data_IF_135616405718
#
_entry.id   IF_135616405718
#
_cell.length_a   1.000
_cell.length_b   1.000
_cell.length_c   1.000
_cell.angle_alpha   90.00
_cell.angle_beta   90.00
_cell.angle_gamma   90.00
#
_symmetry.space_group_name_H-M   'P 1'
#
loop_
_entity.id
_entity.type
_entity.pdbx_description
1 polymer ?
#
# COMPACT_ATOMS: atom_id res chain seq x y z
N UNK A 1 -41.28 -48.59 -57.79
CA UNK A 1 -39.75 -48.28 -58.01
C UNK A 1 -40.13 -46.36 -57.26
N UNK A 2 -38.94 -46.14 -56.60
CA UNK A 2 -39.43 -45.12 -55.26
C UNK A 2 -40.00 -43.41 -55.74
N UNK A 3 -40.87 -43.03 -55.33
CA UNK A 3 -41.39 -41.39 -55.37
C UNK A 3 -40.47 -40.20 -55.22
N UNK A 4 -40.67 -39.21 -56.00
CA UNK A 4 -40.30 -38.47 -55.94
C UNK A 4 -40.50 -37.71 -54.56
N UNK A 5 -39.87 -36.68 -53.43
CA UNK A 5 -39.85 -35.94 -52.78
C UNK A 5 -38.18 -35.35 -52.02
N UNK A 6 -37.63 -34.11 -52.93
CA UNK A 6 -37.00 -33.43 -51.98
C UNK A 6 -38.05 -32.29 -50.86
N UNK A 7 -37.49 -32.06 -49.53
CA UNK A 7 -37.10 -31.32 -48.97
C UNK A 7 -36.22 -30.71 -48.31
N UNK A 8 -35.25 -29.87 -48.50
CA UNK A 8 -34.79 -29.41 -47.32
C UNK A 8 -35.01 -29.24 -46.19
N UNK A 9 -34.59 -30.67 -45.39
CA UNK A 9 -35.04 -30.80 -43.77
C UNK A 9 -33.85 -31.30 -42.97
N UNK A 10 -32.84 -30.71 -42.66
CA UNK A 10 -31.77 -31.15 -41.69
C UNK A 10 -31.26 -29.89 -41.17
N UNK A 11 -32.18 -28.53 -40.51
CA UNK A 11 -33.09 -29.31 -38.87
C UNK A 11 -31.52 -28.82 -38.50
N UNK A 12 -30.55 -28.57 -38.48
CA UNK A 12 -30.39 -27.61 -37.15
C UNK A 12 -30.86 -28.44 -35.86
N UNK A 13 -29.88 -29.20 -35.69
CA UNK A 13 -29.45 -29.70 -34.42
C UNK A 13 -28.59 -28.90 -33.47
N UNK A 14 -29.19 -28.59 -32.85
CA UNK A 14 -28.69 -28.45 -31.21
C UNK A 14 -27.49 -27.50 -31.16
N UNK A 15 -27.61 -26.27 -31.55
CA UNK A 15 -26.87 -25.16 -30.54
C UNK A 15 -27.28 -24.22 -29.52
N UNK A 16 -28.19 -25.02 -28.44
CA UNK A 16 -29.07 -23.92 -27.06
C UNK A 16 -27.65 -24.05 -26.12
N UNK A 17 -27.17 -22.64 -25.83
CA UNK A 17 -26.29 -22.14 -25.25
C UNK A 17 -25.97 -20.63 -24.86
N UNK A 18 -25.94 -20.45 -26.02
CA UNK A 18 -25.72 -18.74 -26.66
C UNK A 18 -26.18 -17.73 -25.82
N UNK A 19 -27.20 -18.15 -25.02
CA UNK A 19 -28.56 -16.98 -24.12
C UNK A 19 -28.50 -17.39 -23.18
N UNK A 20 -26.98 -17.06 -22.33
CA UNK A 20 -27.10 -16.35 -20.38
C UNK A 20 -26.61 -15.17 -20.34
N UNK A 21 -27.77 -14.36 -20.26
CA UNK A 21 -26.25 -13.07 -19.62
C UNK A 21 -26.01 -12.18 -20.78
N UNK A 22 -26.30 -10.88 -20.23
CA UNK A 22 -25.89 -9.48 -21.16
C UNK A 22 -24.41 -9.86 -21.34
N UNK A 23 -23.73 -9.78 -22.33
CA UNK A 23 -22.18 -9.34 -22.62
C UNK A 23 -20.96 -9.71 -21.53
N UNK A 24 -20.90 -10.28 -21.21
CA UNK A 24 -19.53 -10.46 -20.34
C UNK A 24 -18.62 -10.27 -20.27
N UNK A 25 -18.35 -9.49 -19.79
CA UNK A 25 -16.99 -8.56 -20.23
C UNK A 25 -15.89 -8.81 -19.06
N UNK A 26 -16.35 -10.05 -18.23
CA UNK A 26 -15.67 -10.43 -17.25
C UNK A 26 -14.48 -10.98 -17.28
N UNK A 27 -13.90 -11.81 -18.43
CA UNK A 27 -12.86 -12.22 -18.87
C UNK A 27 -11.75 -11.29 -19.44
N UNK A 28 -12.32 -10.49 -20.23
CA UNK A 28 -11.55 -9.39 -20.71
C UNK A 28 -11.26 -8.34 -19.82
N UNK A 29 -12.04 -7.75 -18.64
CA UNK A 29 -11.78 -7.02 -17.66
C UNK A 29 -11.50 -7.50 -16.80
N UNK A 30 -10.93 -9.25 -16.15
CA UNK A 30 -9.74 -9.78 -15.66
C UNK A 30 -8.83 -9.70 -16.31
N UNK A 31 -8.38 -10.38 -17.30
CA UNK A 31 -7.30 -10.58 -18.15
C UNK A 31 -6.59 -8.92 -18.05
N UNK A 32 -7.15 -7.89 -18.40
CA UNK A 32 -6.70 -6.80 -18.13
C UNK A 32 -6.37 -6.02 -17.02
N UNK A 33 -7.17 -6.36 -15.68
CA UNK A 33 -6.43 -5.70 -14.29
C UNK A 33 -5.43 -7.07 -14.06
N UNK A 34 -5.29 -8.05 -14.07
CA UNK A 34 -4.31 -8.81 -14.04
C UNK A 34 -2.94 -8.67 -14.93
N UNK A 35 -3.15 -8.24 -16.27
CA UNK A 35 -1.73 -7.71 -16.82
C UNK A 35 -1.39 -6.62 -16.48
N UNK A 36 -2.64 -5.46 -15.61
CA UNK A 36 -2.01 -3.68 -15.00
C UNK A 36 -1.35 -4.45 -14.22
N UNK A 37 -2.03 -5.06 -12.81
CA UNK A 37 -1.37 -5.29 -11.49
C UNK A 37 0.28 -6.32 -11.52
N UNK A 38 0.31 -7.15 -12.72
CA UNK A 38 1.89 -7.93 -13.08
C UNK A 38 2.81 -6.77 -13.50
N UNK A 39 1.98 -6.49 -14.49
CA UNK A 39 3.14 -5.01 -15.44
C UNK A 39 3.24 -3.35 -14.65
N UNK A 40 3.05 -3.38 -13.79
CA UNK A 40 2.68 -1.74 -13.45
C UNK A 40 2.93 -2.15 -11.80
N UNK A 41 2.91 -2.80 -11.12
CA UNK A 41 2.72 -3.38 -9.74
C UNK A 41 3.78 -4.22 -9.58
N UNK A 42 3.59 -5.55 -10.03
CA UNK A 42 4.95 -6.83 -9.30
C UNK A 42 6.30 -6.71 -10.31
N UNK A 43 5.87 -6.69 -11.51
CA UNK A 43 7.28 -6.30 -12.69
C UNK A 43 8.46 -5.31 -12.34
N UNK A 44 8.02 -4.38 -11.48
CA UNK A 44 8.17 -2.72 -11.69
C UNK A 44 9.35 -3.05 -10.31
N UNK A 45 10.22 -2.39 -10.29
CA UNK A 45 11.40 -2.82 -8.88
C UNK A 45 11.07 -1.63 -8.14
N UNK A 46 10.19 -1.83 -6.96
CA UNK A 46 10.14 -0.69 -5.37
C UNK A 46 8.75 -0.85 -5.22
N UNK A 47 8.08 0.20 -4.44
CA UNK A 47 6.60 0.21 -3.96
C UNK A 47 6.23 1.25 -5.13
N UNK A 48 4.95 1.14 -6.25
CA UNK A 48 4.23 1.72 -6.62
C UNK A 48 2.87 1.83 -6.82
N UNK A 49 2.23 2.58 -6.40
CA UNK A 49 0.65 2.83 -6.42
C UNK A 49 0.35 3.95 -7.98
N UNK A 50 -0.06 2.56 -8.92
CA UNK A 50 0.20 3.84 -9.78
C UNK A 50 -2.04 4.58 -9.91
N UNK A 51 -2.08 5.47 -10.30
CA UNK A 51 -3.73 6.06 -10.56
C UNK A 51 -4.09 5.38 -11.97
N UNK A 52 -5.07 4.98 -11.56
CA UNK A 52 -6.15 4.61 -12.73
C UNK A 52 -6.94 5.59 -14.04
N UNK A 53 -6.31 5.42 -14.83
CA UNK A 53 -6.63 6.51 -15.93
C UNK A 53 -8.27 6.30 -16.29
N UNK A 54 -9.29 6.76 -16.91
CA UNK A 54 -10.21 6.55 -17.62
C UNK A 54 -10.82 5.67 -17.85
N UNK A 55 -9.54 5.28 -19.16
CA UNK A 55 -9.70 3.95 -20.03
C UNK A 55 -9.05 2.70 -19.18
N UNK A 56 -8.42 2.54 -17.85
CA UNK A 56 -7.96 1.68 -17.24
C UNK A 56 -9.46 1.58 -16.52
N UNK A 57 -10.22 2.40 -15.75
CA UNK A 57 -11.23 1.92 -15.49
C UNK A 57 -12.26 1.26 -15.81
N UNK A 58 -12.20 1.76 -17.31
CA UNK A 58 -13.31 1.60 -18.13
C UNK A 58 -13.18 -0.04 -18.37
N UNK A 59 -11.89 -0.32 -18.69
CA UNK A 59 -11.57 -1.78 -19.04
C UNK A 59 -11.54 -2.71 -17.98
N UNK A 60 -11.38 -2.39 -16.74
CA UNK A 60 -11.10 -3.45 -15.59
C UNK A 60 -12.74 -3.48 -14.50
N UNK A 61 -13.31 -2.59 -15.52
CA UNK A 61 -15.13 -2.73 -14.67
C UNK A 61 -14.84 -2.93 -13.41
N UNK A 62 -15.97 -3.85 -12.68
CA UNK A 62 -15.90 -3.76 -11.35
C UNK A 62 -14.33 -3.86 -10.46
N UNK A 63 -13.35 -4.89 -11.16
CA UNK A 63 -11.92 -5.10 -10.60
C UNK A 63 -11.89 -3.76 -10.73
N UNK A 64 -11.92 -2.56 -11.01
CA UNK A 64 -11.38 -0.90 -10.72
C UNK A 64 -12.25 -0.43 -8.98
N UNK A 65 -12.84 -1.65 -8.44
CA UNK A 65 -13.24 -1.18 -6.74
C UNK A 65 -12.04 -2.35 -6.40
N UNK A 66 -11.90 -3.24 -6.72
CA UNK A 66 -10.65 -4.17 -6.09
C UNK A 66 -9.43 -3.66 -5.96
N UNK A 67 -8.91 -2.75 -7.00
CA UNK A 67 -7.63 -2.03 -7.20
C UNK A 67 -8.12 -0.75 -6.01
N UNK A 68 -9.45 -0.30 -5.71
CA UNK A 68 -9.24 0.79 -4.87
C UNK A 68 -9.00 0.44 -3.56
N UNK A 69 -8.75 -0.63 -2.52
CA UNK A 69 -8.48 -1.21 -1.50
C UNK A 69 -6.56 -0.33 -1.41
N UNK A 70 -6.29 -1.15 -2.96
CA UNK A 70 -4.75 -0.45 -3.16
C UNK A 70 -4.16 0.74 -2.99
N UNK A 71 -5.01 1.65 -3.65
CA UNK A 71 -4.92 2.77 -4.46
C UNK A 71 -5.58 3.99 -3.13
N UNK A 72 -6.08 3.49 -2.12
CA UNK A 72 -6.76 4.36 -1.00
C UNK A 72 -6.03 4.01 0.04
N UNK A 73 -5.37 2.69 0.49
CA UNK A 73 -3.96 2.63 1.24
C UNK A 73 -3.20 3.42 1.02
N UNK A 74 -2.42 3.40 -0.82
CA UNK A 74 -1.49 4.19 -1.16
C UNK A 74 -1.50 6.06 -0.85
N UNK A 75 -3.13 6.05 -0.79
CA UNK A 75 -3.38 7.59 -0.41
C UNK A 75 -3.60 8.13 1.19
N UNK A 76 -4.02 7.10 1.57
CA UNK A 76 -3.57 7.00 3.31
C UNK A 76 -2.49 7.35 3.57
N UNK A 77 -1.57 6.14 3.25
CA UNK A 77 -0.04 6.69 3.74
C UNK A 77 0.50 7.60 2.68
N UNK A 78 0.43 8.38 1.65
CA UNK A 78 0.71 9.58 1.32
C UNK A 78 0.53 10.96 2.30
N UNK A 79 -0.64 10.60 2.58
CA UNK A 79 -1.05 11.60 3.67
C UNK A 79 -0.57 11.29 5.29
N UNK A 80 -0.40 9.99 5.48
CA UNK A 80 0.26 9.80 6.68
C UNK A 80 1.69 10.36 7.13
N UNK A 81 2.30 10.11 5.90
CA UNK A 81 4.11 10.34 5.61
C UNK A 81 4.24 11.94 5.75
N UNK A 82 3.17 12.84 5.26
CA UNK A 82 3.13 14.40 5.00
C UNK A 82 4.10 15.09 6.09
N UNK A 83 3.95 14.73 7.44
CA UNK A 83 4.52 15.71 8.70
C UNK A 83 6.30 14.67 8.55
N UNK A 84 6.62 13.55 8.14
CA UNK A 84 7.74 13.55 8.38
C UNK A 84 8.65 14.35 7.80
N UNK A 85 9.13 15.34 6.71
CA UNK A 85 9.83 15.96 5.88
C UNK A 85 10.47 16.95 7.12
N UNK A 86 9.23 17.30 7.74
CA UNK A 86 9.59 18.40 8.64
C UNK A 86 10.20 17.50 10.18
N UNK A 87 9.42 16.41 10.54
CA UNK A 87 9.73 15.94 12.01
C UNK A 87 11.33 16.00 11.40
N UNK A 88 12.02 15.07 9.92
CA UNK A 88 13.42 15.02 10.26
C UNK A 88 13.72 16.48 10.09
N UNK A 89 13.70 17.47 9.29
CA UNK A 89 14.55 18.68 9.83
C UNK A 89 14.33 19.06 11.46
N UNK A 90 13.35 18.71 12.21
CA UNK A 90 13.47 18.84 13.49
C UNK A 90 14.73 18.30 13.92
N UNK A 91 14.42 17.00 13.32
CA UNK A 91 15.51 15.66 14.07
C UNK A 91 16.41 15.51 14.23
N UNK A 92 17.57 16.53 12.86
CA UNK A 92 18.88 16.77 12.72
C UNK A 92 19.75 17.36 13.79
N UNK A 93 20.83 16.88 14.16
CA UNK A 93 21.59 17.24 15.35
C UNK A 93 23.07 16.85 14.77
N UNK A 94 24.25 18.12 15.01
CA UNK A 94 25.29 17.68 15.10
C UNK A 94 26.25 17.34 16.36
N UNK A 95 25.80 18.16 17.24
CA UNK A 95 26.37 18.37 18.41
C UNK A 95 25.94 17.93 19.78
N UNK A 96 26.03 17.59 21.07
CA UNK A 96 25.75 17.03 21.98
C UNK A 96 24.38 18.61 22.70
N UNK A 97 25.47 19.55 22.22
CA UNK A 97 25.24 20.92 22.59
C UNK A 97 23.54 21.57 21.52
N UNK A 98 23.81 21.03 20.44
CA UNK A 98 22.77 20.64 19.85
C UNK A 98 21.19 20.31 20.31
N UNK A 99 21.48 18.88 20.32
CA UNK A 99 20.50 17.87 21.54
C UNK A 99 20.22 18.81 22.38
N UNK A 100 20.73 19.34 23.18
CA UNK A 100 20.32 20.11 24.77
C UNK A 100 19.60 21.11 24.50
N UNK A 101 19.73 21.92 23.36
CA UNK A 101 18.98 23.43 23.16
C UNK A 101 17.81 22.83 22.15
N UNK A 102 17.73 21.90 21.68
CA UNK A 102 16.68 21.65 21.16
C UNK A 102 16.20 20.02 21.30
N UNK A 103 16.09 19.72 22.75
CA UNK A 103 14.96 18.74 23.22
C UNK A 103 13.37 18.62 23.28
N UNK A 104 12.82 20.21 22.77
CA UNK A 104 11.68 19.91 22.63
C UNK A 104 11.44 19.50 21.35
N UNK A 105 11.92 20.04 20.81
CA UNK A 105 12.04 19.21 18.94
C UNK A 105 12.27 18.02 18.83
N UNK A 106 13.29 17.20 19.52
CA UNK A 106 13.32 15.58 19.64
C UNK A 106 12.50 15.47 20.08
N UNK A 107 11.61 15.29 20.79
CA UNK A 107 10.53 15.15 21.76
C UNK A 107 9.58 15.21 20.65
N UNK A 108 9.28 16.57 20.11
CA UNK A 108 7.92 16.38 19.42
C UNK A 108 8.38 15.47 17.75
N UNK A 109 9.31 15.07 17.74
CA UNK A 109 10.06 14.01 16.51
C UNK A 109 9.85 12.33 17.24
N UNK A 110 9.94 12.51 17.94
CA UNK A 110 9.63 10.93 18.85
C UNK A 110 8.03 10.91 18.24
N UNK A 111 7.48 11.93 19.10
CA UNK A 111 5.59 11.35 19.06
C UNK A 111 5.09 12.08 17.57
N UNK A 112 5.69 12.52 16.82
CA UNK A 112 5.59 12.81 15.34
C UNK A 112 5.88 11.39 14.54
N UNK A 113 6.69 10.55 15.09
CA UNK A 113 6.93 9.01 14.25
C UNK A 113 6.08 8.19 15.20
N UNK A 114 5.53 8.44 16.52
CA UNK A 114 4.18 7.35 16.67
C UNK A 114 2.98 7.79 16.20
N UNK A 115 2.70 8.87 15.84
CA UNK A 115 1.34 9.41 15.50
C UNK A 115 1.62 8.70 13.66
N UNK A 116 2.78 8.52 12.97
CA UNK A 116 2.78 8.20 11.73
C UNK A 116 2.42 6.73 11.42
N UNK A 117 3.29 5.92 13.00
CA UNK A 117 3.47 4.84 12.40
C UNK A 117 1.94 3.75 13.32
N UNK A 118 0.85 5.08 14.18
CA UNK A 118 -0.41 4.74 14.25
C UNK A 118 -1.64 4.87 13.34
N UNK A 119 -1.38 5.99 12.61
CA UNK A 119 -1.87 6.02 11.08
C UNK A 119 -1.50 4.92 10.47
N UNK A 120 -0.48 4.79 9.76
CA UNK A 120 -0.32 3.75 9.18
C UNK A 120 -0.85 2.44 9.61
N UNK A 121 -0.74 1.85 11.03
CA UNK A 121 -1.42 0.58 11.59
C UNK A 121 -2.72 0.71 11.22
N UNK A 122 -3.83 1.68 11.71
CA UNK A 122 -4.92 2.01 11.31
C UNK A 122 -5.44 1.67 10.01
N UNK A 123 -4.66 2.70 8.56
CA UNK A 123 -4.35 2.34 7.35
C UNK A 123 -4.42 0.72 6.95
N UNK A 124 -3.48 0.59 6.96
CA UNK A 124 -3.29 -1.51 6.80
C UNK A 124 -4.33 -1.85 7.68
N UNK A 125 -5.17 -1.86 8.53
CA UNK A 125 -6.17 -2.63 9.20
C UNK A 125 -7.58 -2.63 8.29
N UNK A 126 -7.71 -1.20 7.60
CA UNK A 126 -9.10 -0.78 6.91
C UNK A 126 -8.31 -1.49 5.40
N UNK A 127 -6.93 -2.13 5.08
CA UNK A 127 -6.95 -2.30 3.43
C UNK A 127 -7.29 -3.21 3.85
N UNK A 128 -6.33 -4.29 4.96
CA UNK A 128 -6.73 -5.93 5.04
C UNK A 128 -8.36 -6.45 5.68
N UNK A 129 -9.16 -5.69 5.69
CA UNK A 129 -10.79 -5.45 6.67
C UNK A 129 -11.16 -5.51 4.94
N UNK A 130 -10.96 -4.42 3.94
CA UNK A 130 -11.72 -4.42 2.36
C UNK A 130 -11.13 -6.28 2.16
N UNK A 131 -9.56 -6.48 2.04
CA UNK A 131 -8.97 -7.01 0.53
C UNK A 131 -9.93 -8.91 1.38
N UNK A 132 -9.72 -8.97 2.54
CA UNK A 132 -10.65 -10.13 3.30
C UNK A 132 -12.23 -10.06 2.65
N UNK A 133 -12.88 -8.92 2.05
CA UNK A 133 -14.62 -9.25 1.75
C UNK A 133 -13.83 -9.04 -0.22
N UNK A 134 -13.42 -9.18 -0.91
CA UNK A 134 -12.81 -9.22 -2.06
C UNK A 134 -13.60 -10.86 -2.74
N UNK A 135 -14.13 -10.47 -3.27
CA UNK A 135 -14.69 -11.98 -3.99
C UNK A 135 -14.23 -12.03 -5.45
N UNK A 136 -12.90 -12.59 -5.48
CA UNK A 136 -12.01 -12.98 -7.08
C UNK A 136 -12.18 -14.16 -7.38
N UNK A 137 -11.78 -14.63 -8.79
CA UNK A 137 -11.49 -15.56 -9.42
C UNK A 137 -10.33 -15.85 -8.67
N UNK A 138 -10.10 -17.49 -9.10
CA UNK A 138 -8.80 -17.94 -7.72
C UNK A 138 -7.19 -17.57 -9.05
N UNK A 139 -7.44 -17.37 -9.97
CA UNK A 139 -6.68 -16.99 -10.84
C UNK A 139 -6.05 -15.33 -10.94
N UNK A 140 -7.02 -14.63 -10.72
CA UNK A 140 -6.79 -13.06 -10.45
C UNK A 140 -6.59 -13.00 -8.68
N UNK A 141 -6.99 -13.62 -7.83
CA UNK A 141 -6.55 -13.77 -6.68
C UNK A 141 -5.25 -14.19 -6.46
N UNK A 142 -4.62 -14.93 -6.80
CA UNK A 142 -3.47 -15.02 -7.02
C UNK A 142 -2.41 -13.81 -7.07
N UNK A 143 -2.74 -12.97 -8.44
CA UNK A 143 -1.72 -12.00 -8.73
C UNK A 143 -2.60 -10.98 -7.94
N UNK A 144 -3.36 -10.90 -7.36
CA UNK A 144 -3.94 -9.75 -6.52
C UNK A 144 -3.06 -9.84 -5.38
N UNK A 145 -3.37 -10.74 -4.80
CA UNK A 145 -2.82 -11.09 -3.17
C UNK A 145 -0.58 -10.92 -3.44
N UNK A 146 0.02 -11.20 -4.55
CA UNK A 146 1.53 -10.35 -4.73
C UNK A 146 1.04 -8.61 -4.92
N UNK A 147 0.26 -8.67 -5.55
CA UNK A 147 0.59 -6.92 -5.86
C UNK A 147 -0.11 -6.52 -4.62
N UNK A 148 -1.09 -6.86 -3.66
CA UNK A 148 -1.25 -6.29 -2.31
C UNK A 148 -0.33 -6.55 -1.32
N UNK A 149 0.46 -7.45 -1.02
CA UNK A 149 1.63 -8.01 -0.68
C UNK A 149 2.67 -6.84 -0.80
N UNK A 150 3.12 -6.23 -2.21
CA UNK A 150 3.92 -5.68 -2.68
C UNK A 150 3.90 -4.55 -2.08
N UNK A 151 2.73 -3.75 -2.25
CA UNK A 151 2.39 -2.70 -2.17
C UNK A 151 1.39 -1.92 -0.46
N UNK A 152 1.00 -2.95 -0.22
CA UNK A 152 0.53 -2.48 1.36
C UNK A 152 1.18 -3.36 2.71
N UNK A 153 1.20 -4.90 2.80
CA UNK A 153 1.58 -5.92 3.71
C UNK A 153 3.20 -5.19 4.08
N UNK A 154 3.90 -5.39 2.64
CA UNK A 154 5.69 -5.58 3.11
C UNK A 154 6.13 -3.92 3.45
N UNK A 155 5.71 -2.74 3.35
CA UNK A 155 6.01 -1.56 3.30
C UNK A 155 5.55 -1.90 4.53
N UNK A 156 4.26 -1.58 4.99
CA UNK A 156 3.34 -0.87 6.17
C UNK A 156 4.31 -1.90 7.39
N UNK A 157 4.68 -3.48 7.18
CA UNK A 157 5.78 -4.31 8.20
C UNK A 157 6.86 -3.84 8.55
N UNK A 158 7.47 -3.56 6.96
CA UNK A 158 8.90 -3.21 7.15
C UNK A 158 8.70 -1.48 8.23
N UNK A 159 8.06 -0.50 7.65
CA UNK A 159 8.28 0.59 8.60
C UNK A 159 8.05 0.21 10.25
N UNK A 160 7.35 -0.41 10.30
CA UNK A 160 6.50 -0.93 12.11
C UNK A 160 7.89 -1.63 12.55
N UNK A 161 8.77 -2.55 11.39
CA UNK A 161 10.40 -2.79 12.17
C UNK A 161 10.82 -2.17 12.26
N UNK A 162 11.46 -1.21 11.41
CA UNK A 162 12.42 0.11 11.74
C UNK A 162 12.12 1.10 12.91
N UNK A 163 10.70 1.07 12.90
CA UNK A 163 10.37 2.64 13.51
C UNK A 163 10.58 2.33 15.31
N UNK A 164 10.52 1.54 15.59
CA UNK A 164 11.44 1.33 17.21
C UNK A 164 12.72 1.60 16.98
N UNK A 165 13.83 1.44 16.11
CA UNK A 165 15.51 1.71 16.03
C UNK A 165 15.40 3.27 15.67
N UNK A 166 14.45 3.44 14.86
CA UNK A 166 14.57 5.36 14.43
C UNK A 166 14.04 6.13 16.12
N UNK A 167 13.10 5.47 16.85
CA UNK A 167 13.04 5.81 17.97
C UNK A 167 13.72 6.24 19.10
N UNK A 168 14.89 4.81 19.01
CA UNK A 168 15.80 4.34 19.67
C UNK A 168 17.01 5.47 19.78
N UNK A 169 17.44 6.00 18.41
CA UNK A 169 18.34 6.60 18.32
C UNK A 169 17.70 8.33 18.91
N UNK A 170 16.69 8.69 18.57
CA UNK A 170 16.36 10.11 19.73
C UNK A 170 16.05 9.55 20.82
N UNK A 171 15.86 8.39 21.37
CA UNK A 171 15.64 8.22 23.05
C UNK A 171 17.31 8.25 23.82
N UNK A 172 18.25 7.68 22.91
CA UNK A 172 19.42 7.30 23.43
C UNK A 172 20.37 9.30 23.22
N UNK A 173 20.15 9.84 22.16
CA UNK A 173 20.41 11.01 22.21
C UNK A 173 19.71 12.12 23.41
N UNK A 174 18.54 12.13 23.78
CA UNK A 174 17.83 12.79 24.75
C UNK A 174 18.67 12.76 25.53
N UNK A 175 18.82 11.13 26.33
CA UNK A 175 19.60 10.10 27.18
C UNK A 175 21.14 11.49 27.82
N UNK A 176 21.81 11.20 26.71
CA UNK A 176 22.75 11.62 26.83
C UNK A 176 22.90 13.30 26.91
N UNK A 177 22.30 14.13 26.39
CA UNK A 177 21.97 15.54 26.73
C UNK A 177 21.43 15.35 28.07
N UNK A 178 20.72 14.54 28.67
CA UNK A 178 20.58 14.63 30.31
C UNK A 178 21.92 14.18 30.94
N UNK A 179 22.35 13.46 30.77
CA UNK A 179 23.28 13.29 32.09
C UNK A 179 24.39 14.51 31.47
N UNK A 180 24.67 14.92 30.64
CA UNK A 180 25.37 16.35 30.37
C UNK A 180 24.79 17.42 31.03
N UNK A 181 23.81 17.53 30.76
CA UNK A 181 22.91 18.54 31.44
C UNK A 181 23.15 18.42 33.02
N UNK A 182 23.10 17.66 33.67
CA UNK A 182 22.71 16.73 35.01
C UNK A 182 24.38 17.08 35.60
N UNK A 183 25.65 16.89 34.49
CA UNK A 183 26.85 16.95 35.00
C UNK A 183 27.85 17.87 34.74
N UNK A 184 26.94 18.94 34.24
CA UNK A 184 27.32 20.45 33.93
C UNK A 184 28.62 21.01 35.06
N UNK A 185 28.17 20.62 36.49
CA UNK A 185 28.64 21.19 37.70
C UNK A 185 30.11 20.70 38.03
N UNK A 186 29.86 19.57 37.63
CA UNK A 186 30.81 18.53 38.34
C UNK A 186 32.50 18.94 37.71
N UNK A 187 32.32 19.28 36.91
CA UNK A 187 33.98 19.81 35.96
C UNK A 187 34.66 21.29 36.40
N UNK A 188 35.05 21.11 37.35
CA UNK A 188 35.94 22.12 37.23
C UNK A 188 37.16 22.19 36.22
N UNK A 189 37.12 22.95 34.94
CA UNK A 189 38.05 23.32 34.08
C UNK A 189 38.94 24.36 35.09
N UNK A 190 39.91 23.52 35.75
CA UNK A 190 41.11 24.27 36.17
C UNK A 190 41.94 24.95 35.04
N UNK A 191 41.51 26.14 34.51
CA UNK A 191 42.60 26.97 33.87
C UNK A 191 44.10 26.97 34.82
#
# INVERSE_FOLDING_TARGET
MKSLFRPVLLLAVALPLLLTGCGDKEPEQRTAFTQFLQTRIIDKPGVHVPKLTDDEKKAFGDYSSHYAVISDFGAGMDTAVQPLAGLMQKGSFRSVSDVIQRRADLAAVQTGLDEVGEKLTIEQGKADAAHAKLKQPDDLKVVYDKAYDRTVSVPANTFREVLPQIKGTFSSGLKVADYVDAHKSISPVRR
#
